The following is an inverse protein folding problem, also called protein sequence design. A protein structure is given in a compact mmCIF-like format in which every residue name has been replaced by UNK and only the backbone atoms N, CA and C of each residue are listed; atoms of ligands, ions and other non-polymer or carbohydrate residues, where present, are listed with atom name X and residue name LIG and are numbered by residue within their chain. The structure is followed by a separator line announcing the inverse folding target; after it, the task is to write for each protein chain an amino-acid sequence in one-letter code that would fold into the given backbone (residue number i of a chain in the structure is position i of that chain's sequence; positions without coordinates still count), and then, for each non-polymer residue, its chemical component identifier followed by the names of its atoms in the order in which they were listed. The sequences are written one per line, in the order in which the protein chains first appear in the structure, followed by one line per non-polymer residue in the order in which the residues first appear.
data_IF_468552932806
#
_entry.id   IF_468552932806
#
_cell.length_a   1.000
_cell.length_b   1.000
_cell.length_c   1.000
_cell.angle_alpha   90.00
_cell.angle_beta   90.00
_cell.angle_gamma   90.00
#
_symmetry.space_group_name_H-M   'P 1'
#
loop_
_entity.id
_entity.type
_entity.pdbx_description
1 polymer ?
#
# COMPACT_ATOMS: atom_id res chain seq x y z
N UNK A 1 5.68 2.26 -8.79
CA UNK A 1 6.88 1.53 -8.64
C UNK A 1 6.33 0.14 -9.60
N UNK A 2 7.12 -0.33 -10.13
CA UNK A 2 7.02 -1.57 -11.33
C UNK A 2 6.89 -2.90 -10.18
N UNK A 3 6.92 -2.90 -9.03
CA UNK A 3 7.11 -3.98 -7.73
C UNK A 3 6.35 -3.47 -6.39
N UNK A 4 4.74 -3.30 -6.24
CA UNK A 4 4.25 -2.86 -4.60
C UNK A 4 4.68 -3.85 -4.38
N UNK A 5 5.65 -4.18 -3.31
CA UNK A 5 5.49 -5.39 -2.07
C UNK A 5 4.41 -5.06 -1.05
N UNK A 6 3.88 -3.84 -0.94
CA UNK A 6 2.82 -3.85 -0.46
C UNK A 6 1.32 -4.26 -0.83
N UNK A 7 1.54 -4.11 -2.39
CA UNK A 7 0.30 -5.03 -2.80
C UNK A 7 0.37 -6.08 -3.04
N UNK A 8 1.82 -6.97 -3.11
CA UNK A 8 1.87 -8.19 -2.98
C UNK A 8 1.26 -8.80 -1.63
N UNK A 9 1.52 -8.54 -0.53
CA UNK A 9 0.92 -8.86 1.02
C UNK A 9 -0.38 -8.37 0.79
N UNK A 10 -0.84 -7.21 0.30
CA UNK A 10 -2.49 -7.21 0.56
C UNK A 10 -3.06 -7.98 -0.26
N UNK A 11 -2.89 -8.56 -1.46
CA UNK A 11 -3.58 -9.45 -2.47
C UNK A 11 -3.31 -10.33 -1.24
N UNK A 12 -2.09 -10.85 -1.34
CA UNK A 12 -2.59 -11.93 -0.48
C UNK A 12 -3.16 -12.85 0.71
N UNK A 13 -3.77 -11.42 1.44
CA UNK A 13 -4.36 -11.34 2.40
C UNK A 13 -6.03 -10.82 2.20
N UNK A 14 -6.57 -11.46 1.22
CA UNK A 14 -7.34 -11.16 0.40
C UNK A 14 -8.08 -9.87 -0.02
N UNK A 15 -7.49 -8.61 0.30
CA UNK A 15 -7.89 -7.05 -0.14
C UNK A 15 -8.11 -6.70 -1.42
N UNK A 16 -9.27 -5.68 -1.56
CA UNK A 16 -9.16 -5.65 -3.14
C UNK A 16 -8.33 -4.27 -2.72
N UNK A 17 -7.58 -4.31 -3.74
CA UNK A 17 -6.66 -3.36 -4.41
C UNK A 17 -7.04 -2.52 -5.68
N UNK A 18 -6.41 -1.59 -5.39
CA UNK A 18 -6.26 -0.45 -6.89
C UNK A 18 -4.56 -0.20 -6.65
N UNK A 19 -3.86 -0.65 -7.41
CA UNK A 19 -2.15 0.07 -7.57
C UNK A 19 -1.94 0.79 -8.60
N UNK A 20 -2.10 1.79 -8.25
CA UNK A 20 -1.84 3.34 -8.54
C UNK A 20 -0.33 3.77 -9.80
N UNK A 21 -0.13 4.42 -10.14
CA UNK A 21 1.07 5.19 -11.03
C UNK A 21 0.93 6.00 -12.07
N UNK A 22 2.06 6.42 -12.40
CA UNK A 22 2.04 7.14 -14.07
C UNK A 22 1.30 6.07 -15.27
N UNK A 23 1.11 6.53 -16.35
CA UNK A 23 0.17 5.63 -16.99
C UNK A 23 1.30 5.08 -17.95
N UNK A 24 2.12 5.45 -18.11
CA UNK A 24 3.57 4.79 -18.46
C UNK A 24 4.38 3.87 -17.86
N UNK A 25 3.98 3.72 -16.67
CA UNK A 25 4.30 3.13 -15.50
C UNK A 25 3.67 1.33 -14.99
N UNK A 26 2.34 1.74 -15.66
CA UNK A 26 1.37 1.29 -15.33
C UNK A 26 1.42 -0.52 -15.93
N UNK A 27 1.81 -0.59 -17.42
CA UNK A 27 1.91 -1.65 -17.96
C UNK A 27 2.67 -2.96 -17.61
N UNK A 28 3.90 -2.32 -17.18
CA UNK A 28 5.07 -3.24 -16.44
C UNK A 28 4.62 -3.39 -15.15
N UNK A 29 4.24 -2.52 -13.95
CA UNK A 29 3.76 -2.69 -13.01
C UNK A 29 3.18 -3.99 -12.85
N UNK A 30 2.09 -4.04 -13.91
CA UNK A 30 0.81 -4.92 -14.57
C UNK A 30 1.64 -6.45 -14.75
N UNK A 31 2.18 -6.10 -15.40
CA UNK A 31 3.07 -7.74 -15.79
C UNK A 31 3.80 -7.93 -14.72
N UNK A 32 4.63 -7.24 -13.98
CA UNK A 32 4.86 -7.72 -12.88
C UNK A 32 4.52 -8.59 -11.99
N UNK A 33 3.28 -7.65 -11.61
CA UNK A 33 1.95 -8.49 -10.62
C UNK A 33 1.44 -9.83 -11.46
N UNK A 34 1.55 -9.67 -12.80
CA UNK A 34 0.51 -11.05 -12.90
C UNK A 34 1.80 -12.02 -13.22
N UNK A 35 3.46 -12.11 -13.70
CA UNK A 35 4.50 -12.61 -13.08
C UNK A 35 4.52 -13.34 -11.89
N UNK A 36 3.96 -12.93 -10.76
CA UNK A 36 4.53 -13.06 -9.27
C UNK A 36 2.78 -13.58 -8.82
N UNK A 37 1.61 -13.75 -9.45
CA UNK A 37 0.60 -13.91 -9.27
C UNK A 37 0.58 -15.81 -8.60
N UNK A 38 1.17 -16.52 -9.55
CA UNK A 38 0.83 -17.82 -8.78
C UNK A 38 1.63 -18.02 -7.40
N UNK A 39 2.49 -16.99 -7.39
CA UNK A 39 2.78 -17.04 -5.84
C UNK A 39 1.61 -16.73 -4.57
N UNK A 40 0.90 -16.73 -4.81
CA UNK A 40 0.38 -15.52 -4.16
C UNK A 40 -0.69 -16.70 -3.41
N UNK A 41 -0.85 -17.99 -4.38
CA UNK A 41 -2.03 -19.19 -3.97
C UNK A 41 -1.21 -19.84 -2.78
N UNK A 42 0.11 -19.75 -2.55
CA UNK A 42 0.76 -20.55 -1.74
C UNK A 42 0.38 -20.03 -0.49
N UNK A 43 1.09 -18.65 -0.22
CA UNK A 43 0.16 -17.73 1.25
C UNK A 43 -0.74 -18.01 1.54
N UNK A 44 -2.00 -17.50 0.25
CA UNK A 44 -3.38 -17.99 0.62
C UNK A 44 -3.66 -18.81 1.15
N UNK A 45 -3.18 -20.20 0.59
CA UNK A 45 -3.50 -21.22 1.60
C UNK A 45 -2.59 -21.67 2.51
N UNK A 46 -1.74 -20.65 3.12
CA UNK A 46 -1.08 -21.33 4.16
C UNK A 46 -1.61 -20.36 4.98
N UNK A 47 -2.48 -19.31 4.71
CA UNK A 47 -3.70 -17.95 5.82
C UNK A 47 -4.65 -18.97 6.15
N UNK A 48 -5.51 -19.56 5.09
CA UNK A 48 -6.45 -20.16 5.27
C UNK A 48 -6.51 -21.18 5.73
N UNK A 49 -6.02 -21.92 5.86
CA UNK A 49 -5.70 -23.45 7.03
C UNK A 49 -6.17 -23.14 8.77
N UNK A 50 -5.45 -22.11 8.92
CA UNK A 50 -5.20 -21.76 10.10
C UNK A 50 -6.68 -21.13 10.79
N UNK A 51 -8.05 -20.79 9.30
CA UNK A 51 -9.20 -20.18 9.95
C UNK A 51 -10.31 -20.95 10.28
N UNK A 52 -9.89 -21.85 11.12
CA UNK A 52 -11.07 -22.65 12.04
C UNK A 52 -12.12 -22.98 10.98
N UNK A 53 -11.79 -23.51 9.78
CA UNK A 53 -12.82 -24.25 8.88
C UNK A 53 -13.84 -22.72 8.15
N UNK A 54 -13.44 -21.89 8.52
CA UNK A 54 -14.20 -20.32 7.54
C UNK A 54 -13.20 -20.38 6.49
N UNK A 55 -14.07 -20.98 5.20
CA UNK A 55 -13.35 -20.44 4.14
C UNK A 55 -12.89 -18.97 3.75
N UNK A 56 -11.39 -18.99 3.56
CA UNK A 56 -11.38 -18.12 3.60
C UNK A 56 -11.87 -17.74 1.67
N UNK A 57 -13.04 -16.55 1.97
CA UNK A 57 -13.68 -15.69 0.73
C UNK A 57 -13.12 -15.49 -0.13
N UNK A 58 -12.81 -15.89 -1.75
CA UNK A 58 -11.70 -16.21 -2.38
C UNK A 58 -11.15 -14.65 -2.99
N UNK A 59 -9.68 -14.14 -2.83
CA UNK A 59 -9.00 -13.60 -4.15
C UNK A 59 -9.84 -12.18 -4.38
N UNK A 60 -8.96 -11.34 -3.26
CA UNK A 60 -8.99 -9.87 -3.84
C UNK A 60 -9.08 -9.95 -4.95
N UNK A 61 -9.52 -8.58 -5.14
CA UNK A 61 -8.62 -7.85 -6.57
C UNK A 61 -8.12 -7.21 -7.13
N UNK A 62 -7.21 -7.49 -8.04
CA UNK A 62 -5.96 -6.26 -8.33
C UNK A 62 -6.62 -5.57 -9.82
N UNK A 63 -6.44 -4.50 -9.59
CA UNK A 63 -6.58 -3.46 -10.64
C UNK A 63 -5.72 -2.62 -10.62
N UNK A 64 -5.63 -1.79 -11.83
CA UNK A 64 -4.01 -0.87 -12.26
C UNK A 64 -5.17 0.35 -13.09
N UNK A 65 -4.95 2.12 -12.31
CA UNK A 65 -5.32 2.44 -12.56
C UNK A 65 -4.41 4.08 -12.46
N UNK A 66 -4.55 5.03 -13.65
CA UNK A 66 -3.44 6.34 -13.46
C UNK A 66 -3.86 7.08 -12.05
N UNK A 67 -3.10 7.50 -11.10
CA UNK A 67 -2.90 8.11 -10.84
C UNK A 67 -1.82 9.16 -10.05
N UNK A 68 -1.81 10.19 -11.08
CA UNK A 68 -0.44 11.45 -10.92
C UNK A 68 -1.19 11.90 -9.86
N UNK A 69 0.07 12.58 -9.14
CA UNK A 69 0.49 12.98 -8.14
C UNK A 69 0.27 14.64 -8.32
N UNK A 70 -0.71 14.91 -7.37
CA UNK A 70 -1.65 16.67 -7.32
C UNK A 70 -2.46 16.99 -8.48
N UNK A 71 -2.69 16.23 -8.87
CA UNK A 71 -3.32 16.17 -10.47
C UNK A 71 -5.11 16.02 -10.11
N UNK A 72 -6.06 15.94 -10.54
CA UNK A 72 -7.33 15.91 -10.30
C UNK A 72 -7.20 14.26 -10.41
N UNK A 73 -7.83 13.40 -9.24
CA UNK A 73 -8.11 12.15 -9.83
C UNK A 73 -8.67 11.86 -10.62
N UNK A 74 -8.29 10.77 -11.98
CA UNK A 74 -8.93 10.47 -12.82
C UNK A 74 -10.30 9.80 -12.64
N UNK A 75 -11.32 10.09 -13.69
CA UNK A 75 -12.79 9.94 -13.09
C UNK A 75 -12.51 8.42 -12.87
N UNK A 76 -11.85 7.08 -13.71
CA UNK A 76 -12.19 5.93 -13.49
C UNK A 76 -11.29 5.08 -12.30
N UNK A 77 -10.27 6.38 -11.31
CA UNK A 77 -9.83 5.98 -10.37
C UNK A 77 -10.57 6.28 -9.33
N UNK A 78 -11.69 7.57 -9.38
CA UNK A 78 -12.22 8.08 -8.79
C UNK A 78 -13.29 7.00 -8.69
N UNK A 79 -14.40 6.57 -9.85
CA UNK A 79 -15.26 6.12 -9.94
C UNK A 79 -14.94 4.12 -8.83
N UNK A 80 -13.48 3.72 -9.57
CA UNK A 80 -13.39 2.57 -8.47
C UNK A 80 -13.18 3.11 -6.86
N UNK A 81 -12.83 3.77 -6.46
CA UNK A 81 -12.93 3.80 -5.02
C UNK A 81 -13.77 4.05 -4.25
N UNK A 82 -14.81 4.86 -5.32
CA UNK A 82 -16.36 5.17 -4.88
C UNK A 82 -16.98 4.22 -4.75
N UNK A 83 -17.15 3.14 -5.79
CA UNK A 83 -18.05 1.80 -5.84
C UNK A 83 -17.57 0.80 -4.88
N UNK A 84 -16.23 1.23 -3.80
CA UNK A 84 -16.12 -0.12 -2.74
C UNK A 84 -16.59 0.80 -1.31
N UNK A 85 -16.62 2.42 -1.51
CA UNK A 85 -16.54 3.03 -0.36
C UNK A 85 -16.00 2.43 0.89
N UNK A 86 -16.43 2.82 1.74
CA UNK A 86 -15.39 3.01 3.35
C UNK A 86 -14.37 3.04 3.54
N UNK A 87 -13.70 2.90 4.46
CA UNK A 87 -12.51 3.31 4.64
C UNK A 87 -11.32 2.57 4.06
N UNK A 88 -10.33 3.19 4.11
CA UNK A 88 -9.41 3.31 2.77
C UNK A 88 -8.16 3.13 3.51
N UNK A 89 -6.96 2.25 3.24
CA UNK A 89 -5.67 2.00 3.52
C UNK A 89 -4.52 2.57 2.41
N UNK A 90 -4.07 3.51 2.20
CA UNK A 90 -2.98 4.12 1.49
C UNK A 90 -1.58 3.50 1.76
N UNK A 91 -1.13 2.98 0.98
CA UNK A 91 0.52 2.52 1.08
C UNK A 91 1.46 3.41 0.70
N UNK A 92 2.12 3.92 0.46
CA UNK A 92 2.84 4.50 -0.16
C UNK A 92 4.67 3.90 0.58
N UNK A 93 5.21 3.39 -0.69
CA UNK A 93 6.42 2.79 -0.66
C UNK A 93 7.33 3.50 -1.40
N UNK A 94 7.97 4.39 -0.55
CA UNK A 94 9.57 5.45 -1.19
C UNK A 94 8.95 6.50 -1.68
N UNK A 95 7.97 7.23 -1.51
CA UNK A 95 7.45 8.32 -2.39
C UNK A 95 7.63 9.47 -2.18
N UNK A 96 8.78 9.71 -1.32
CA UNK A 96 9.25 11.07 -1.09
C UNK A 96 10.48 11.49 -0.69
N UNK A 97 11.54 10.88 -1.84
CA UNK A 97 12.42 10.57 -2.38
C UNK A 97 12.73 11.70 -3.57
N UNK A 98 11.76 12.69 -4.27
CA UNK A 98 11.69 13.78 -4.72
C UNK A 98 11.26 14.87 -4.33
N UNK A 99 11.74 16.08 -3.81
CA UNK A 99 11.17 17.37 -3.04
C UNK A 99 10.22 17.88 -3.70
N UNK A 100 10.56 17.99 -5.19
CA UNK A 100 9.33 18.47 -5.95
C UNK A 100 8.20 17.66 -6.47
N UNK A 101 7.81 16.39 -5.62
CA UNK A 101 6.72 15.53 -5.45
C UNK A 101 6.24 16.09 -4.08
N UNK A 102 6.17 16.65 -3.21
CA UNK A 102 6.14 16.63 -1.53
C UNK A 102 4.75 17.41 -1.74
N UNK A 103 4.39 18.09 -2.32
CA UNK A 103 3.28 18.81 -2.65
C UNK A 103 2.08 17.93 -2.95
N UNK A 104 2.61 17.83 -4.62
CA UNK A 104 1.31 17.37 -5.31
C UNK A 104 1.48 15.25 -4.47
N UNK A 105 1.86 14.74 -3.85
CA UNK A 105 1.89 14.07 -3.17
C UNK A 105 1.05 14.31 -1.84
N UNK A 106 1.21 15.19 -0.79
CA UNK A 106 0.46 15.62 -0.17
C UNK A 106 -1.08 16.27 -0.39
N UNK A 107 -1.31 16.57 -1.61
CA UNK A 107 -2.49 17.33 -1.96
C UNK A 107 -3.20 15.84 -2.78
N UNK A 108 -2.95 15.20 -3.19
CA UNK A 108 -3.02 13.65 -3.83
C UNK A 108 -3.51 12.69 -2.34
N UNK A 109 -3.29 12.97 -0.94
CA UNK A 109 -3.43 12.20 -0.24
C UNK A 109 -4.51 13.06 1.07
N UNK A 110 -4.43 14.45 0.53
CA UNK A 110 -5.56 14.75 1.30
C UNK A 110 -7.02 14.76 0.48
N UNK A 111 -7.35 14.51 -0.77
CA UNK A 111 -8.16 13.74 -1.78
C UNK A 111 -8.62 12.75 -1.35
N UNK A 112 -7.48 11.27 -0.88
CA UNK A 112 -8.25 10.61 -0.59
C UNK A 112 -8.43 10.18 0.43
N UNK A 113 -7.95 10.84 1.28
CA UNK A 113 -8.20 10.80 2.69
C UNK A 113 -9.42 11.62 3.67
N UNK A 114 -9.75 12.31 2.61
CA UNK A 114 -11.52 12.40 2.83
C UNK A 114 -12.55 11.77 3.67
N UNK A 115 -12.50 10.58 3.65
CA UNK A 115 -13.34 8.88 4.32
C UNK A 115 -12.97 9.41 5.59
N UNK A 116 -13.48 9.91 6.30
CA UNK A 116 -13.15 9.19 7.74
C UNK A 116 -12.91 8.17 8.28
N UNK A 117 -11.75 7.56 9.28
CA UNK A 117 -11.17 6.23 9.23
C UNK A 117 -9.85 5.60 7.87
N UNK A 118 -10.17 6.46 6.60
CA UNK A 118 -9.04 6.56 6.50
C UNK A 118 -7.63 6.98 6.87
N UNK A 119 -6.70 5.75 6.21
CA UNK A 119 -4.96 6.22 7.08
C UNK A 119 -4.21 6.08 5.72
N UNK A 120 -3.16 6.39 5.76
CA UNK A 120 -2.32 6.55 4.90
C UNK A 120 -0.89 6.26 5.73
N UNK A 121 -0.33 4.63 5.13
CA UNK A 121 1.44 4.27 5.67
C UNK A 121 2.04 4.49 4.92
N UNK A 122 2.80 5.71 5.14
CA UNK A 122 4.41 6.13 3.95
C UNK A 122 5.41 5.38 4.57
N UNK A 123 6.02 4.62 4.21
CA UNK A 123 7.09 4.14 4.40
C UNK A 123 8.34 4.39 3.30
N UNK A 124 9.36 4.97 3.83
CA UNK A 124 10.51 5.69 2.97
C UNK A 124 12.07 5.24 3.88
N UNK A 125 12.95 5.54 2.77
CA UNK A 125 14.45 5.26 3.10
C UNK A 125 15.02 7.21 3.39
N UNK A 126 15.19 7.80 4.22
CA UNK A 126 15.66 8.66 4.92
C UNK A 126 17.38 8.68 4.05
N UNK A 127 16.76 9.55 2.70
CA UNK A 127 18.97 9.66 2.06
C UNK A 127 19.21 11.42 2.58
N UNK A 128 17.98 12.77 2.19
CA UNK A 128 18.49 13.14 2.66
C UNK A 128 17.83 14.30 3.70
N UNK A 129 18.32 15.06 4.49
CA UNK A 129 17.10 15.85 5.62
C UNK A 129 15.77 16.43 5.13
N UNK A 130 16.10 17.28 3.98
CA UNK A 130 15.19 17.97 2.98
C UNK A 130 13.81 16.83 2.70
N UNK A 131 13.88 15.63 2.28
CA UNK A 131 13.10 14.29 2.46
C UNK A 131 11.99 14.67 3.63
N UNK A 132 11.80 14.82 4.64
CA UNK A 132 11.66 15.49 6.12
C UNK A 132 10.46 16.59 5.48
N UNK A 133 11.02 17.85 4.78
CA UNK A 133 9.70 18.78 4.49
C UNK A 133 8.42 18.06 4.16
N UNK A 134 8.29 16.72 3.30
CA UNK A 134 6.96 16.51 3.14
C UNK A 134 5.85 16.38 4.11
N UNK A 135 6.48 16.08 5.74
CA UNK A 135 5.63 15.85 7.12
C UNK A 135 5.46 17.48 7.17
N UNK A 136 5.94 18.53 6.87
CA UNK A 136 5.46 20.09 6.69
C UNK A 136 4.50 20.47 5.94
N UNK A 137 4.50 19.46 4.61
CA UNK A 137 3.83 19.56 3.85
C UNK A 137 2.24 19.13 3.80
N UNK A 138 2.21 17.71 4.33
CA UNK A 138 1.13 17.37 5.43
C UNK A 138 0.42 18.23 6.58
N UNK A 139 1.27 18.56 6.85
CA UNK A 139 0.00 19.86 8.14
C UNK A 139 -0.33 21.11 6.80
N UNK A 140 0.30 21.46 6.16
CA UNK A 140 -0.39 22.29 5.48
C UNK A 140 -1.95 22.03 4.98
N UNK A 141 -2.30 20.66 4.32
CA UNK A 141 -2.96 20.44 3.95
C UNK A 141 -4.06 19.75 4.86
N UNK A 142 -4.05 19.76 6.73
CA UNK A 142 -4.63 19.38 7.79
C UNK A 142 -4.86 18.09 7.89
N UNK A 143 -3.29 17.43 7.30
CA UNK A 143 -3.10 15.48 7.65
C UNK A 143 -2.44 15.32 8.94
N UNK A 144 -2.62 15.03 9.57
CA UNK A 144 -2.13 14.47 11.15
C UNK A 144 -1.05 13.17 10.47
N UNK A 145 0.31 13.51 10.94
CA UNK A 145 1.10 12.31 10.97
C UNK A 145 1.60 11.80 12.03
N UNK A 146 2.03 10.74 12.02
CA UNK A 146 3.20 10.43 13.35
C UNK A 146 4.05 9.23 12.98
N UNK A 147 5.39 9.71 13.62
CA UNK A 147 6.27 8.80 12.96
C UNK A 147 5.92 7.19 13.95
N UNK A 148 6.21 6.59 13.15
CA UNK A 148 6.35 5.00 13.52
C UNK A 148 7.96 4.49 13.02
N UNK A 149 8.94 4.45 13.92
CA UNK A 149 10.09 3.76 14.07
C UNK A 149 9.91 2.17 13.81
N UNK A 150 10.68 1.39 12.40
CA UNK A 150 10.38 0.27 12.55
C UNK A 150 10.33 -0.49 13.62
N UNK A 151 10.99 -0.33 14.59
CA UNK A 151 11.26 -1.11 15.75
C UNK A 151 9.98 -1.43 16.53
N UNK A 152 9.36 -0.42 16.46
CA UNK A 152 8.04 -0.11 16.88
C UNK A 152 6.88 -0.26 16.20
N UNK A 153 7.45 -0.60 14.71
CA UNK A 153 5.97 -1.12 13.70
C UNK A 153 6.53 -2.66 14.15
N UNK A 154 7.64 -3.36 14.16
CA UNK A 154 7.38 -4.07 14.51
C UNK A 154 7.03 -4.87 15.63
N UNK A 155 6.67 -4.57 16.62
CA UNK A 155 6.27 -4.36 17.93
C UNK A 155 4.87 -4.60 17.38
N UNK A 156 4.36 -4.12 17.32
CA UNK A 156 2.79 -3.96 16.60
C UNK A 156 2.39 -5.15 15.60
N UNK A 157 3.25 -5.19 15.01
CA UNK A 157 3.09 -6.02 13.54
C UNK A 157 2.81 -7.52 14.04
N UNK A 158 1.13 -8.11 14.33
CA UNK A 158 0.79 -9.46 14.74
C UNK A 158 0.99 -10.25 13.51
N UNK A 159 2.21 -11.08 13.11
CA UNK A 159 2.32 -11.69 11.48
C UNK A 159 1.62 -13.22 12.50
N UNK A 160 0.44 -13.83 11.25
CA UNK A 160 0.25 -15.64 11.78
C UNK A 160 1.41 -16.28 12.21
N UNK A 161 1.18 -17.19 13.13
CA UNK A 161 2.38 -18.03 13.41
C UNK A 161 3.23 -18.66 12.36
N UNK A 162 2.50 -19.22 11.24
CA UNK A 162 2.95 -19.46 10.28
C UNK A 162 4.24 -19.13 9.71
N UNK A 163 4.15 -17.69 10.03
CA UNK A 163 5.38 -16.57 9.30
C UNK A 163 6.51 -16.87 10.46
N UNK A 164 6.26 -16.79 11.90
CA UNK A 164 7.29 -16.69 13.07
C UNK A 164 7.71 -18.58 12.85
N UNK A 165 7.51 -19.66 12.13
CA UNK A 165 8.29 -20.56 11.97
C UNK A 165 9.10 -20.47 10.72
N UNK A 166 8.91 -19.58 9.68
CA UNK A 166 10.26 -19.86 8.66
C UNK A 166 11.16 -18.86 8.80
N UNK A 167 10.98 -18.14 9.72
CA UNK A 167 12.41 -17.31 10.40
C UNK A 167 13.41 -18.00 11.00
N UNK A 168 12.87 -19.03 12.16
CA UNK A 168 13.70 -20.25 12.53
C UNK A 168 14.49 -20.73 11.50
N UNK A 169 14.12 -21.00 10.34
CA UNK A 169 14.71 -22.14 9.13
C UNK A 169 15.83 -21.67 8.22
N UNK A 170 15.81 -20.31 8.51
CA UNK A 170 16.87 -18.89 7.49
C UNK A 170 17.78 -18.55 8.52
N UNK A 171 17.79 -19.48 9.42
CA UNK A 171 18.88 -18.82 10.32
C UNK A 171 20.06 -20.24 10.39
N UNK A 172 19.89 -20.81 9.67
CA UNK A 172 21.53 -21.49 9.65
C UNK A 172 22.17 -21.41 7.96
#
# INVERSE_FOLDING_TARGET
GTAPVSAYAAAALGWEMLCTDLPEVLPLTRKNFESNRSSFGGIQKALSTEANGGELVGGGTVDFLPLPFGEEIPKETREWIESRGGVQLILCSDCIWQQQRHRPLAVTLSELLKTPGSEALVAYQLREREELKFFGALDHYNLRSEPLDAVGAVAIAHFPPQFAKASAASAF
#
